data_IF_648001778147
#
_entry.id   IF_648001778147
#
_cell.length_a   1.000
_cell.length_b   1.000
_cell.length_c   1.000
_cell.angle_alpha   90.00
_cell.angle_beta   90.00
_cell.angle_gamma   90.00
#
_symmetry.space_group_name_H-M   'P 1'
#
loop_
_entity.id
_entity.type
_entity.pdbx_description
1 polymer ?
#
# COMPACT_ATOMS: atom_id res chain seq x y z
N UNK A 1 6.56 -17.22 -12.52
CA UNK A 1 5.73 -16.82 -11.99
C UNK A 1 5.44 -14.98 -12.21
N UNK A 2 4.32 -15.22 -12.23
CA UNK A 2 3.50 -13.49 -13.05
C UNK A 2 3.89 -12.38 -12.16
N UNK A 3 4.37 -11.33 -12.75
CA UNK A 3 4.30 -10.19 -11.91
C UNK A 3 2.64 -9.76 -11.28
N UNK A 4 2.67 -9.48 -10.30
CA UNK A 4 1.09 -8.92 -9.91
C UNK A 4 1.18 -7.49 -9.67
N UNK A 5 0.17 -7.00 -10.54
CA UNK A 5 -0.16 -5.83 -10.38
C UNK A 5 -1.32 -5.05 -9.76
N UNK A 6 -1.66 -5.77 -8.99
CA UNK A 6 -2.73 -5.61 -7.73
C UNK A 6 -3.82 -6.03 -8.63
N UNK A 7 -5.05 -6.46 -7.27
CA UNK A 7 -6.32 -6.66 -7.77
C UNK A 7 -7.35 -5.99 -9.60
N UNK A 8 -7.75 -6.62 -10.35
CA UNK A 8 -8.15 -5.65 -11.32
C UNK A 8 -7.69 -5.46 -12.19
N UNK A 9 -5.93 -5.54 -12.28
CA UNK A 9 -4.96 -4.68 -12.98
C UNK A 9 -4.46 -6.15 -14.46
N UNK A 10 -5.23 -6.90 -14.29
CA UNK A 10 -4.43 -8.02 -15.44
C UNK A 10 -4.06 -8.96 -15.19
N UNK A 11 -4.22 -9.64 -13.78
CA UNK A 11 -3.40 -10.52 -13.22
C UNK A 11 -4.50 -11.76 -13.73
N UNK A 12 -4.85 -12.36 -14.75
CA UNK A 12 -5.23 -13.43 -14.79
C UNK A 12 -4.66 -14.78 -14.07
N UNK A 13 -3.67 -14.56 -13.68
CA UNK A 13 -2.83 -16.41 -12.83
C UNK A 13 -3.05 -16.03 -11.46
N UNK A 14 -3.51 -14.88 -10.88
CA UNK A 14 -4.06 -14.91 -9.78
C UNK A 14 -4.38 -16.18 -9.04
N UNK A 15 -3.73 -17.15 -7.50
CA UNK A 15 -4.45 -18.34 -7.22
C UNK A 15 -5.68 -17.70 -6.24
N UNK A 16 -5.18 -16.98 -5.82
CA UNK A 16 -6.01 -15.85 -4.54
C UNK A 16 -7.36 -15.57 -5.42
N UNK A 17 -7.31 -14.97 -6.24
CA UNK A 17 -8.20 -14.46 -6.98
C UNK A 17 -9.24 -15.85 -7.82
N UNK A 18 -8.77 -16.70 -9.22
CA UNK A 18 -9.69 -17.99 -8.33
C UNK A 18 -9.77 -18.74 -7.96
N UNK A 19 -9.69 -18.93 -6.71
CA UNK A 19 -9.71 -19.63 -5.91
C UNK A 19 -11.36 -18.89 -5.00
N UNK A 20 -11.16 -17.79 -5.05
CA UNK A 20 -12.60 -16.69 -4.60
C UNK A 20 -13.54 -17.15 -5.38
N UNK A 21 -13.56 -16.76 -6.62
CA UNK A 21 -14.68 -17.73 -7.87
C UNK A 21 -14.56 -19.37 -7.99
N UNK A 22 -13.71 -19.91 -7.48
CA UNK A 22 -14.32 -21.27 -7.36
C UNK A 22 -14.72 -21.87 -6.42
N UNK A 23 -15.49 -20.96 -5.58
CA UNK A 23 -16.34 -21.66 -4.55
C UNK A 23 -17.84 -22.30 -4.95
N UNK A 24 -18.13 -22.84 -4.38
CA UNK A 24 -19.41 -23.33 -4.17
C UNK A 24 -20.36 -21.68 -3.81
N UNK A 25 -19.97 -21.07 -3.19
CA UNK A 25 -20.62 -19.68 -2.75
C UNK A 25 -19.80 -18.90 -2.96
N UNK A 26 -19.86 -17.90 -4.10
CA UNK A 26 -18.71 -17.09 -4.66
C UNK A 26 -18.27 -16.47 -3.13
N UNK A 27 -17.31 -15.86 -2.65
CA UNK A 27 -16.80 -15.20 -1.52
C UNK A 27 -16.18 -13.85 -2.13
N UNK A 28 -16.57 -12.48 -1.44
CA UNK A 28 -15.84 -11.53 -1.88
C UNK A 28 -14.88 -10.98 -1.58
N UNK A 29 -14.62 -11.79 0.02
CA UNK A 29 -12.80 -11.17 0.72
C UNK A 29 -12.72 -12.59 1.34
N UNK A 30 -11.23 -12.81 1.30
CA UNK A 30 -11.19 -14.26 1.96
C UNK A 30 -10.88 -14.20 3.35
N UNK A 31 -10.96 -13.22 4.18
CA UNK A 31 -11.41 -13.39 5.65
C UNK A 31 -12.76 -14.11 5.82
N UNK A 32 -13.49 -14.03 4.87
CA UNK A 32 -14.84 -14.79 4.88
C UNK A 32 -14.94 -16.19 4.58
N UNK A 33 -13.73 -16.59 4.20
CA UNK A 33 -13.23 -18.08 3.91
C UNK A 33 -13.53 -18.84 5.43
N UNK A 34 -14.03 -20.24 6.02
CA UNK A 34 -13.86 -20.55 7.27
C UNK A 34 -12.06 -21.01 6.80
N UNK A 35 -11.41 -21.14 5.94
CA UNK A 35 -10.21 -21.84 5.75
C UNK A 35 -8.80 -20.67 5.90
N UNK A 36 -9.54 -19.25 5.96
CA UNK A 36 -8.80 -18.12 5.81
C UNK A 36 -8.10 -18.19 7.39
N UNK A 37 -6.57 -17.97 7.70
CA UNK A 37 -5.74 -17.77 6.97
C UNK A 37 -5.39 -19.17 5.77
N UNK A 38 -5.15 -19.28 4.77
CA UNK A 38 -5.20 -20.64 4.18
C UNK A 38 -3.81 -20.78 3.53
N UNK A 39 -3.13 -21.87 3.14
CA UNK A 39 -1.94 -22.24 2.73
C UNK A 39 -1.39 -21.37 1.24
N UNK A 40 -2.31 -20.60 0.63
CA UNK A 40 -1.91 -19.35 -0.32
C UNK A 40 -1.48 -18.28 0.29
N UNK A 41 -2.07 -18.05 0.99
CA UNK A 41 -1.16 -16.80 2.24
C UNK A 41 0.23 -16.87 3.11
N UNK A 42 0.38 -18.63 2.98
CA UNK A 42 1.68 -19.03 3.67
C UNK A 42 2.89 -17.80 3.41
N UNK A 43 2.93 -17.74 2.08
CA UNK A 43 4.29 -16.87 1.73
C UNK A 43 4.06 -15.14 1.18
N UNK A 44 2.88 -14.85 1.24
CA UNK A 44 2.31 -13.94 0.43
C UNK A 44 3.07 -12.69 0.70
N UNK A 45 3.42 -12.64 1.64
CA UNK A 45 3.95 -11.13 2.33
C UNK A 45 5.54 -11.24 2.14
N UNK A 46 6.24 -12.05 2.20
CA UNK A 46 7.65 -12.41 1.55
C UNK A 46 8.62 -11.60 0.68
N UNK A 47 7.56 -11.93 -0.46
CA UNK A 47 8.20 -10.90 -1.57
C UNK A 47 7.18 -10.05 -2.23
N UNK A 48 7.48 -8.74 -3.09
CA UNK A 48 6.93 -7.57 -3.22
C UNK A 48 7.25 -8.03 -5.13
N UNK A 49 5.84 -7.70 -6.07
CA UNK A 49 6.37 -7.78 -6.83
C UNK A 49 6.22 -6.40 -8.07
N UNK A 50 5.25 -6.07 -8.77
CA UNK A 50 5.23 -4.72 -9.04
C UNK A 50 4.51 -3.54 -8.07
N UNK A 51 3.88 -4.12 -6.95
CA UNK A 51 3.25 -3.36 -5.59
C UNK A 51 3.82 -4.51 -4.54
N UNK A 52 4.03 -3.95 -3.29
CA UNK A 52 4.15 -4.19 -2.09
C UNK A 52 3.23 -5.43 -2.15
N UNK A 53 3.22 -6.52 -1.24
CA UNK A 53 2.39 -7.06 -0.86
C UNK A 53 2.58 -7.68 0.96
N UNK A 54 3.39 -6.43 1.25
CA UNK A 54 3.12 -6.69 2.81
C UNK A 54 2.32 -6.84 3.85
N UNK A 55 1.47 -6.05 3.21
CA UNK A 55 0.32 -5.61 4.30
C UNK A 55 -0.75 -6.64 4.01
N UNK A 56 -1.27 -7.45 2.65
CA UNK A 56 -2.31 -8.21 2.48
C UNK A 56 -3.05 -9.04 3.70
N UNK A 57 -1.98 -9.46 5.18
CA UNK A 57 -2.69 -10.25 5.71
C UNK A 57 -3.01 -9.37 7.06
N UNK A 58 -2.71 -8.03 7.28
CA UNK A 58 -2.64 -7.29 8.14
C UNK A 58 -4.22 -6.68 8.14
N UNK A 59 -4.10 -6.19 6.48
CA UNK A 59 -4.98 -5.38 5.48
C UNK A 59 -6.35 -6.32 5.87
N UNK A 60 -6.43 -6.99 5.46
CA UNK A 60 -7.41 -8.25 5.45
C UNK A 60 -8.34 -8.61 6.79
N UNK A 61 -7.20 -8.39 7.97
CA UNK A 61 -7.77 -8.64 9.54
C UNK A 61 -8.46 -7.23 9.88
N UNK A 62 -7.53 -6.11 9.60
CA UNK A 62 -7.95 -4.75 9.58
C UNK A 62 -9.68 -4.33 8.97
N UNK A 63 -10.12 -5.27 7.80
CA UNK A 63 -11.23 -4.97 7.12
C UNK A 63 -12.33 -5.93 7.93
N UNK A 64 -11.84 -6.98 8.20
CA UNK A 64 -12.43 -8.38 8.89
C UNK A 64 -13.08 -7.39 10.60
N UNK A 65 -12.34 -6.73 10.84
CA UNK A 65 -12.50 -6.37 12.33
C UNK A 65 -13.09 -4.96 12.19
N UNK A 66 -12.85 -3.97 11.21
CA UNK A 66 -13.33 -2.56 11.26
C UNK A 66 -14.44 -2.72 10.31
N UNK A 67 -15.21 -3.64 9.76
CA UNK A 67 -15.70 -3.65 8.30
C UNK A 67 -15.05 -3.21 6.69
N UNK A 68 -15.74 -3.55 6.03
CA UNK A 68 -14.97 -3.20 4.87
C UNK A 68 -15.46 -1.43 4.25
N UNK A 69 -16.64 -1.14 4.63
CA UNK A 69 -16.44 0.24 4.48
C UNK A 69 -15.83 0.89 4.82
N UNK A 70 -15.65 1.18 6.53
CA UNK A 70 -14.19 1.42 7.10
C UNK A 70 -12.59 1.52 6.32
N UNK A 71 -12.54 0.31 6.10
CA UNK A 71 -11.13 0.01 5.20
C UNK A 71 -11.33 0.63 3.94
N UNK A 72 -12.40 0.72 3.40
CA UNK A 72 -12.29 1.43 1.84
C UNK A 72 -12.01 2.70 2.37
N UNK A 73 -12.81 3.81 2.96
CA UNK A 73 -12.72 4.88 3.20
C UNK A 73 -11.06 5.27 3.72
N UNK A 74 -10.66 4.61 4.52
CA UNK A 74 -9.04 5.16 4.82
C UNK A 74 -8.46 4.53 4.00
N UNK A 75 -8.59 3.72 2.65
CA UNK A 75 -7.88 3.62 1.45
C UNK A 75 -8.15 4.54 0.59
N UNK A 76 -9.05 5.36 0.05
CA UNK A 76 -9.58 6.30 -0.41
C UNK A 76 -9.01 7.58 -0.14
N UNK A 77 -8.94 8.07 1.25
CA UNK A 77 -8.17 9.09 1.68
C UNK A 77 -6.26 9.20 1.64
N UNK A 78 -5.84 7.42 1.61
CA UNK A 78 -4.72 7.18 1.12
C UNK A 78 -4.67 7.46 -0.28
N UNK A 79 -5.09 7.56 -1.20
CA UNK A 79 -5.37 7.34 -1.93
C UNK A 79 -5.34 8.94 -2.77
N UNK A 80 -6.13 9.99 -1.78
CA UNK A 80 -5.73 11.37 -2.20
C UNK A 80 -4.75 11.71 -2.02
N UNK A 81 -4.27 11.27 -0.43
CA UNK A 81 -2.65 11.50 -0.33
C UNK A 81 -1.76 11.29 -1.15
N UNK A 82 -1.75 10.25 -2.04
CA UNK A 82 -0.79 9.77 -2.76
C UNK A 82 -0.59 10.54 -4.28
N UNK A 83 -2.59 10.89 -4.41
CA UNK A 83 -2.23 11.43 -5.67
C UNK A 83 -1.83 13.24 -5.47
N UNK A 84 -1.76 13.20 -4.27
CA UNK A 84 -1.56 14.60 -3.41
C UNK A 84 0.20 14.81 -3.67
N UNK A 85 0.51 13.71 -3.25
CA UNK A 85 2.71 13.31 -3.02
C UNK A 85 3.23 13.63 -4.86
N UNK A 86 2.11 12.82 -5.60
CA UNK A 86 2.89 12.86 -7.07
C UNK A 86 2.74 13.78 -7.58
N UNK A 87 1.47 14.78 -7.50
CA UNK A 87 1.10 15.94 -8.34
C UNK A 87 2.38 17.15 -7.84
N UNK A 88 2.36 17.42 -6.80
CA UNK A 88 2.91 18.45 -5.58
C UNK A 88 4.55 18.22 -5.78
N UNK A 89 4.79 16.88 -5.23
CA UNK A 89 5.91 16.70 -4.51
C UNK A 89 6.83 15.51 -5.14
N UNK A 90 6.45 15.20 -6.72
CA UNK A 90 7.55 14.49 -7.48
C UNK A 90 8.06 15.00 -8.75
N UNK A 91 9.40 15.26 -8.24
CA UNK A 91 10.19 15.34 -9.28
C UNK A 91 10.25 14.36 -10.11
N UNK A 92 9.91 13.64 -10.72
CA UNK A 92 9.57 12.39 -11.66
C UNK A 92 10.65 11.58 -11.24
N UNK A 93 11.31 11.15 -10.09
CA UNK A 93 12.24 10.60 -9.46
C UNK A 93 11.56 9.24 -8.16
N UNK A 94 10.84 9.94 -7.85
CA UNK A 94 10.02 9.78 -6.26
C UNK A 94 9.12 8.35 -6.08
N UNK A 95 8.27 8.48 -7.26
CA UNK A 95 7.54 7.72 -7.37
C UNK A 95 6.79 6.12 -6.84
N UNK A 96 8.29 5.35 -6.84
CA UNK A 96 7.80 4.60 -6.39
C UNK A 96 8.30 3.98 -4.96
N UNK A 97 9.00 5.37 -4.30
CA UNK A 97 9.04 5.50 -3.26
C UNK A 97 7.52 6.14 -2.10
N UNK A 98 7.03 7.23 -3.11
CA UNK A 98 5.92 7.65 -2.47
C UNK A 98 5.01 6.59 -2.71
N UNK A 99 4.40 5.77 -3.40
CA UNK A 99 3.19 4.66 -3.76
C UNK A 99 4.19 3.78 -2.88
N UNK A 100 5.31 2.88 -2.09
CA UNK A 100 5.41 2.09 -1.29
C UNK A 100 5.14 2.95 0.38
N UNK A 101 5.82 4.07 0.44
CA UNK A 101 5.73 4.54 1.52
C UNK A 101 3.56 4.81 2.06
N UNK A 102 3.27 5.31 1.20
CA UNK A 102 1.67 5.24 0.92
C UNK A 102 0.49 3.98 1.33
N UNK A 103 1.46 3.22 0.75
CA UNK A 103 0.85 1.40 1.16
C UNK A 103 1.22 0.98 2.68
N UNK A 104 2.29 1.18 2.80
CA UNK A 104 2.89 0.94 4.03
C UNK A 104 2.58 1.73 5.49
N UNK A 105 2.84 3.00 5.30
CA UNK A 105 2.61 3.56 6.85
C UNK A 105 1.00 3.89 6.82
N UNK A 106 1.11 3.95 8.08
CA UNK A 106 -0.24 4.51 8.89
C UNK A 106 -0.94 5.86 8.34
N UNK A 107 -2.12 5.98 8.38
CA UNK A 107 -2.76 6.88 7.68
C UNK A 107 -2.09 8.50 8.62
N UNK A 108 -2.47 8.09 9.88
CA UNK A 108 -2.00 9.45 11.11
C UNK A 108 -0.68 9.41 10.46
N UNK A 109 0.62 8.82 10.30
CA UNK A 109 1.56 9.71 10.04
C UNK A 109 1.71 10.27 8.45
N UNK A 110 0.70 9.71 7.70
CA UNK A 110 1.11 10.70 6.18
C UNK A 110 -0.26 11.75 6.69
N UNK A 111 -0.90 11.69 7.30
CA UNK A 111 -1.69 12.83 7.57
C UNK A 111 -0.56 14.05 8.29
N UNK A 112 -0.04 13.51 8.75
CA UNK A 112 1.16 14.29 9.70
C UNK A 112 2.10 15.10 8.78
N UNK A 113 2.55 13.85 7.67
CA UNK A 113 3.69 14.22 6.75
C UNK A 113 2.89 15.44 6.05
N UNK A 114 1.78 15.30 5.32
CA UNK A 114 1.48 15.86 4.33
C UNK A 114 1.10 17.35 4.94
N UNK A 115 0.46 17.70 6.25
CA UNK A 115 0.82 18.90 7.02
C UNK A 115 2.25 19.72 6.93
N UNK A 116 3.06 18.51 7.71
CA UNK A 116 4.49 19.15 7.73
C UNK A 116 4.34 19.68 6.50
N UNK A 117 4.88 19.14 5.01
CA UNK A 117 5.20 19.33 3.86
C UNK A 117 4.16 21.14 3.48
N UNK A 118 2.81 20.69 3.67
CA UNK A 118 2.31 22.39 3.29
C UNK A 118 2.68 23.57 4.13
N UNK A 119 3.03 22.99 5.44
CA UNK A 119 3.94 24.33 6.37
C UNK A 119 5.00 24.63 5.92
N UNK A 120 6.07 24.13 5.67
CA UNK A 120 7.44 23.96 5.00
C UNK A 120 7.87 23.99 4.22
N UNK A 121 7.31 23.82 3.23
CA UNK A 121 7.72 23.79 1.56
C UNK A 121 6.76 24.60 0.72
N UNK A 122 6.23 25.88 1.24
CA UNK A 122 5.00 26.29 0.58
C UNK A 122 5.83 27.36 -0.73
N UNK A 123 6.93 27.88 -0.47
CA UNK A 123 7.97 28.97 -0.82
C UNK A 123 9.12 27.88 -1.74
N UNK A 124 9.02 26.89 -1.42
CA UNK A 124 10.23 25.89 -2.02
C UNK A 124 10.08 25.22 -3.50
N UNK A 125 11.00 25.13 -4.44
CA UNK A 125 11.20 24.93 -5.68
C UNK A 125 10.65 23.20 -5.67
N UNK A 126 10.15 23.03 -6.78
CA UNK A 126 9.77 21.38 -7.04
C UNK A 126 11.09 20.07 -6.32
N UNK A 127 12.26 20.58 -6.78
CA UNK A 127 13.23 19.41 -6.50
C UNK A 127 13.81 19.32 -4.65
N UNK A 128 13.65 20.33 -4.09
CA UNK A 128 13.63 20.73 -2.62
C UNK A 128 12.39 20.31 -1.88
N UNK A 129 11.16 20.43 -2.86
CA UNK A 129 9.97 19.32 -1.70
C UNK A 129 9.86 17.92 -1.92
N UNK A 130 10.08 17.68 -3.25
CA UNK A 130 10.53 16.08 -3.29
C UNK A 130 11.66 15.57 -2.46
N UNK A 131 13.18 16.41 -2.09
CA UNK A 131 13.51 15.43 -1.09
C UNK A 131 13.13 15.45 -0.03
N UNK A 132 12.38 16.94 0.45
CA UNK A 132 12.01 16.96 2.08
C UNK A 132 10.65 16.04 2.52
N UNK A 133 10.30 15.39 1.52
CA UNK A 133 8.83 14.70 1.28
C UNK A 133 9.43 13.79 1.56
N UNK A 134 10.46 13.11 0.64
CA UNK A 134 10.97 11.90 0.65
C UNK A 134 12.08 11.56 2.07
N UNK A 135 12.44 12.59 2.71
CA UNK A 135 13.20 12.44 4.15
C UNK A 135 12.62 11.94 4.66
N UNK A 136 11.17 13.32 5.42
CA UNK A 136 10.18 12.79 6.02
C UNK A 136 9.27 11.43 6.10
N UNK A 137 8.85 10.84 5.11
CA UNK A 137 8.73 9.28 4.85
C UNK A 137 9.63 8.21 5.16
N UNK A 138 11.26 8.99 4.72
CA UNK A 138 11.60 7.42 5.20
C UNK A 138 11.77 7.81 6.77
N UNK A 139 11.71 9.06 7.59
CA UNK A 139 11.89 8.98 8.88
C UNK A 139 10.69 8.18 9.57
N UNK A 140 9.45 8.34 9.25
CA UNK A 140 8.29 7.75 9.75
C UNK A 140 8.10 6.34 9.56
N UNK A 141 8.96 5.56 8.29
CA UNK A 141 9.04 4.38 7.95
C UNK A 141 9.99 3.66 8.62
N UNK A 142 11.36 4.32 9.00
CA UNK A 142 12.37 3.94 10.51
C UNK A 142 12.01 3.86 11.68
N UNK A 143 11.33 5.26 11.82
CA UNK A 143 10.51 4.80 13.49
C UNK A 143 9.81 3.96 13.81
N UNK A 144 9.34 3.04 12.89
CA UNK A 144 8.12 2.10 12.49
C UNK A 144 8.70 0.57 12.41
N UNK A 145 10.38 0.43 12.22
CA UNK A 145 10.49 -0.84 11.23
C UNK A 145 10.48 -1.12 9.66
N UNK A 146 10.06 0.07 9.36
CA UNK A 146 9.31 -0.33 8.22
C UNK A 146 10.86 -0.17 6.89
N UNK A 147 10.75 -0.99 5.77
CA UNK A 147 11.43 -0.87 4.69
C UNK A 147 10.53 -0.05 3.55
N UNK A 148 10.59 0.82 3.22
CA UNK A 148 10.28 1.29 1.54
C UNK A 148 11.07 1.30 0.74
N UNK A 149 11.61 -0.26 0.29
CA UNK A 149 12.08 -0.53 -1.03
C UNK A 149 11.25 -2.02 -0.86
N UNK A 150 10.91 -2.33 -2.36
CA UNK A 150 10.57 -3.91 -2.64
C UNK A 150 11.23 -5.20 -2.14
N UNK A 151 10.50 -5.66 -1.97
CA UNK A 151 11.31 -7.28 -1.66
C UNK A 151 11.22 -8.29 -2.67
N UNK A 152 12.24 -8.19 -3.12
CA UNK A 152 12.20 -8.58 -5.07
C UNK A 152 12.87 -10.19 -4.58
N UNK A 153 12.05 -11.04 -5.00
CA UNK A 153 12.64 -12.28 -5.02
C UNK A 153 13.95 -12.25 -6.00
N UNK A 154 15.45 -12.81 -5.20
CA UNK A 154 16.47 -13.16 -6.02
C UNK A 154 16.36 -14.38 -6.98
#
# INVERSE_FOLDING_TARGET
GGHCGGCGNGNRACAVARCSLEQERPIEYCYECRRYPCKRYRHIDEFDSFITHRRQKADAEKAQKLGIDAYNREQTEKLGMLTKLLAEYNDGRKKALFCTAVNLLPLDDLQEILQTLAESTALAALPEKSVHAAALLRQAAAARDIELRLRRKK
#
